data_IF_627016626818
#
_entry.id   IF_627016626818
#
_cell.length_a   1.000
_cell.length_b   1.000
_cell.length_c   1.000
_cell.angle_alpha   90.00
_cell.angle_beta   90.00
_cell.angle_gamma   90.00
#
_symmetry.space_group_name_H-M   'P 1'
#
loop_
_entity.id
_entity.type
_entity.pdbx_description
1 polymer ?
#
# COMPACT_ATOMS: atom_id res chain seq x y z
N UNK A 1 -23.50 -18.10 -3.56
CA UNK A 1 -22.95 -16.87 -2.67
C UNK A 1 -23.90 -15.76 -2.39
N UNK A 2 -24.08 -14.76 -1.38
CA UNK A 2 -25.40 -13.91 -1.97
C UNK A 2 -24.58 -12.51 -1.34
N UNK A 3 -23.21 -12.33 -0.77
CA UNK A 3 -22.48 -11.37 -0.73
C UNK A 3 -21.66 -11.28 -0.88
N UNK A 4 -20.84 -10.17 -1.47
CA UNK A 4 -19.16 -9.80 -1.60
C UNK A 4 -18.64 -10.52 -0.60
N UNK A 5 -17.38 -10.80 -0.79
CA UNK A 5 -16.62 -11.38 -0.81
C UNK A 5 -14.79 -10.45 -1.03
N UNK A 6 -14.17 -9.82 0.41
CA UNK A 6 -13.16 -8.58 0.33
C UNK A 6 -12.13 -9.74 0.67
N UNK A 7 -10.85 -10.15 0.04
CA UNK A 7 -9.76 -10.72 0.06
C UNK A 7 -8.90 -9.49 0.14
N UNK A 8 -7.78 -9.14 1.53
CA UNK A 8 -7.24 -8.24 2.00
C UNK A 8 -5.48 -8.92 0.83
N UNK A 9 -4.98 -8.02 0.18
CA UNK A 9 -3.61 -8.59 -0.56
C UNK A 9 -2.86 -6.93 0.52
N UNK A 10 -1.60 -8.44 0.80
CA UNK A 10 -0.40 -7.89 0.93
C UNK A 10 0.60 -7.14 0.29
N UNK A 11 0.67 -5.98 -0.39
CA UNK A 11 1.04 -5.09 -1.29
C UNK A 11 2.29 -3.78 -0.93
N UNK A 12 3.21 -4.43 0.17
CA UNK A 12 4.11 -3.92 1.03
C UNK A 12 3.74 -2.79 2.00
N UNK A 13 4.73 -2.13 2.37
CA UNK A 13 4.60 -1.09 3.31
C UNK A 13 5.00 -0.01 2.78
N UNK A 14 4.07 1.44 3.34
CA UNK A 14 5.53 2.75 3.66
C UNK A 14 5.30 3.67 4.71
N UNK A 15 7.20 3.87 5.14
CA UNK A 15 7.00 4.26 6.15
C UNK A 15 7.50 5.91 5.95
N UNK A 16 6.87 6.75 6.73
CA UNK A 16 7.10 8.16 6.17
C UNK A 16 6.73 9.32 7.81
N UNK A 17 7.24 10.33 7.44
CA UNK A 17 6.54 11.43 9.08
C UNK A 17 5.47 11.35 9.22
N UNK A 18 4.92 11.05 10.52
CA UNK A 18 3.43 10.79 10.62
C UNK A 18 2.91 12.49 10.67
N UNK A 19 3.58 13.42 10.68
CA UNK A 19 3.07 14.46 10.59
C UNK A 19 2.38 15.02 9.04
N UNK A 20 3.13 13.90 8.49
CA UNK A 20 2.58 13.95 6.57
C UNK A 20 1.09 13.13 6.39
N UNK A 21 0.51 12.60 6.99
CA UNK A 21 -0.50 11.86 7.20
C UNK A 21 -1.74 12.50 7.93
N UNK A 22 -0.84 12.90 9.30
CA UNK A 22 -1.68 13.03 10.57
C UNK A 22 -1.26 14.91 11.10
N UNK A 23 -2.11 15.98 11.03
CA UNK A 23 -1.41 16.89 11.09
C UNK A 23 -1.02 17.64 12.81
N UNK A 24 -0.09 17.84 12.94
CA UNK A 24 0.20 17.88 14.30
C UNK A 24 0.92 16.42 14.92
N UNK A 25 1.02 15.53 13.95
CA UNK A 25 1.58 14.18 15.37
C UNK A 25 2.99 14.19 14.41
N UNK A 26 4.12 13.47 15.86
CA UNK A 26 4.98 13.76 15.37
C UNK A 26 5.60 12.24 15.80
N UNK A 27 6.51 11.97 14.81
CA UNK A 27 7.47 10.49 14.98
C UNK A 27 7.62 10.09 13.63
N UNK A 28 7.35 9.25 13.72
CA UNK A 28 7.27 8.17 12.30
C UNK A 28 6.11 6.67 12.32
N UNK A 29 5.25 6.69 10.95
CA UNK A 29 4.46 5.77 11.03
C UNK A 29 4.25 4.73 9.85
N UNK A 30 4.22 3.79 10.10
CA UNK A 30 4.14 2.82 8.68
C UNK A 30 3.11 1.87 8.70
N UNK A 31 2.71 2.11 7.21
CA UNK A 31 1.45 2.65 7.04
C UNK A 31 1.39 0.65 5.77
N UNK A 32 0.36 -0.06 5.81
CA UNK A 32 0.30 -0.93 5.04
C UNK A 32 -0.68 -0.25 3.55
N UNK A 33 0.10 -0.83 2.35
CA UNK A 33 -0.23 -0.34 0.82
C UNK A 33 -1.43 -1.12 0.73
N UNK A 34 -2.39 -0.64 0.90
CA UNK A 34 -3.97 -1.74 1.05
C UNK A 34 -4.14 -2.07 -0.77
N UNK A 35 -4.22 -3.36 -0.94
CA UNK A 35 -5.25 -3.47 -2.51
C UNK A 35 -6.28 -5.19 -2.07
N UNK A 36 -7.20 -4.78 -2.74
CA UNK A 36 -8.36 -6.07 -2.49
C UNK A 36 -8.70 -6.96 -3.31
N UNK A 37 -8.74 -8.02 -3.60
CA UNK A 37 -9.62 -8.97 -4.52
C UNK A 37 -10.99 -8.92 -3.99
N UNK A 38 -12.02 -8.39 -4.79
CA UNK A 38 -13.10 -8.06 -5.14
C UNK A 38 -14.17 -9.42 -5.24
N UNK A 39 -14.53 -10.60 -4.81
CA UNK A 39 -15.25 -11.54 -5.74
C UNK A 39 -16.80 -11.45 -5.22
N UNK A 40 -17.15 -11.03 -6.24
CA UNK A 40 -18.74 -10.79 -6.96
C UNK A 40 -19.15 -12.32 -6.64
N UNK A 41 -20.55 -12.03 -5.74
CA UNK A 41 -21.32 -13.46 -6.49
C UNK A 41 -22.31 -13.70 -7.39
N UNK A 42 -21.88 -12.99 -8.87
CA UNK A 42 -22.07 -12.91 -10.20
C UNK A 42 -21.12 -14.01 -10.68
N UNK A 43 -19.71 -14.53 -9.86
CA UNK A 43 -19.24 -14.95 -9.94
C UNK A 43 -18.09 -14.04 -10.87
N UNK A 44 -18.09 -12.32 -10.84
CA UNK A 44 -17.15 -11.83 -11.62
C UNK A 44 -16.25 -11.30 -10.25
N UNK A 45 -14.74 -11.33 -10.78
CA UNK A 45 -14.00 -10.91 -9.82
C UNK A 45 -13.37 -9.52 -10.15
N UNK A 46 -13.37 -8.33 -9.21
CA UNK A 46 -12.53 -7.38 -9.68
C UNK A 46 -11.16 -6.70 -9.06
N UNK A 47 -10.13 -6.73 -8.98
CA UNK A 47 -9.21 -5.71 -8.02
C UNK A 47 -9.46 -4.28 -8.24
N UNK A 48 -9.53 -4.15 -6.55
CA UNK A 48 -9.26 -2.91 -6.24
C UNK A 48 -7.81 -2.06 -5.39
N UNK A 49 -7.45 -1.45 -6.51
CA UNK A 49 -5.74 -1.19 -6.69
C UNK A 49 -4.87 -1.79 -6.78
N UNK A 50 -3.15 -1.71 -6.97
CA UNK A 50 -2.54 -2.61 -7.25
C UNK A 50 -1.56 -2.09 -6.14
N UNK A 51 -0.96 -1.95 -5.27
CA UNK A 51 0.22 -1.65 -4.47
C UNK A 51 1.30 -1.02 -5.12
N UNK A 52 2.10 -1.24 -4.59
CA UNK A 52 3.68 -0.24 -5.05
C UNK A 52 3.99 -1.35 -5.95
N UNK A 53 5.27 -0.60 -6.96
CA UNK A 53 5.76 -0.93 -8.36
C UNK A 53 6.50 -1.97 -7.57
N UNK A 54 7.20 -3.03 -8.56
CA UNK A 54 8.06 -3.60 -8.09
C UNK A 54 9.78 -3.55 -8.00
N UNK A 55 9.64 -2.56 -8.64
CA UNK A 55 10.99 -1.73 -8.30
C UNK A 55 11.38 -0.79 -6.82
N UNK A 56 9.69 -0.67 -6.42
CA UNK A 56 10.56 -0.41 -4.52
C UNK A 56 10.94 -1.50 -3.71
N UNK A 57 11.00 -2.65 -4.22
CA UNK A 57 11.74 -3.51 -3.24
C UNK A 57 13.04 -3.85 -2.78
N UNK A 58 13.91 -2.74 -3.84
CA UNK A 58 14.90 -2.43 -3.86
C UNK A 58 14.92 -0.71 -3.34
N UNK A 59 13.71 -0.27 -2.77
CA UNK A 59 13.65 1.11 -2.16
C UNK A 59 13.07 1.96 -3.05
N UNK A 60 12.59 2.79 -2.55
CA UNK A 60 11.83 4.04 -3.03
C UNK A 60 12.55 4.76 -4.28
N UNK A 61 13.83 4.71 -3.97
CA UNK A 61 15.28 5.81 -5.06
C UNK A 61 15.13 4.73 -6.12
N UNK A 62 14.55 3.49 -6.29
CA UNK A 62 14.91 2.99 -7.29
C UNK A 62 13.90 3.38 -8.60
N UNK A 63 12.46 3.84 -7.98
CA UNK A 63 11.72 4.29 -9.23
C UNK A 63 11.17 5.90 -9.05
N UNK A 64 11.65 6.47 -7.31
CA UNK A 64 10.70 8.09 -6.86
C UNK A 64 12.26 8.47 -6.31
N UNK A 65 13.33 8.86 -7.00
CA UNK A 65 14.50 9.12 -6.79
C UNK A 65 14.22 11.00 -5.35
N UNK A 66 13.38 11.57 -6.23
CA UNK A 66 13.05 12.61 -5.49
C UNK A 66 12.44 12.10 -3.63
N UNK A 67 11.16 11.36 -3.93
CA UNK A 67 10.43 10.40 -2.84
C UNK A 67 11.38 9.91 -1.57
N UNK A 68 12.98 9.76 -2.55
CA UNK A 68 12.78 8.79 -1.38
C UNK A 68 13.85 8.80 -0.18
N UNK A 69 13.48 10.42 -0.38
CA UNK A 69 13.88 11.45 1.19
C UNK A 69 12.89 11.04 2.44
N UNK A 70 11.69 10.79 2.19
CA UNK A 70 10.44 11.11 2.77
C UNK A 70 9.47 9.68 3.28
N UNK A 71 10.09 8.85 2.04
CA UNK A 71 9.57 7.27 2.08
C UNK A 71 10.36 6.29 1.89
N UNK A 72 9.92 5.64 3.13
CA UNK A 72 10.86 4.04 2.86
C UNK A 72 9.90 3.20 2.39
N UNK A 73 10.49 1.94 2.11
CA UNK A 73 9.65 0.93 1.87
C UNK A 73 9.96 -0.25 1.54
N UNK A 74 8.92 -1.04 2.43
CA UNK A 74 9.22 -2.42 3.11
C UNK A 74 8.18 -3.25 2.38
N UNK A 75 8.62 -4.78 2.35
CA UNK A 75 7.60 -5.76 1.43
C UNK A 75 8.23 -7.14 2.82
N UNK A 76 7.10 -7.85 3.23
CA UNK A 76 6.95 -8.61 4.58
C UNK A 76 6.37 -9.59 4.44
#
# INVERSE_FOLDING_TARGET
MTSLRLVPLECGWLSTSASSVVAGLDGQVELPIPSWLVIHPSGQTAVFDTGLHHELVDGVGARYPLMARQFESTFR
#
